data_IF_424919775573
#
_entry.id   IF_424919775573
#
_cell.length_a   1.000
_cell.length_b   1.000
_cell.length_c   1.000
_cell.angle_alpha   90.00
_cell.angle_beta   90.00
_cell.angle_gamma   90.00
#
_symmetry.space_group_name_H-M   'P 1'
#
loop_
_entity.id
_entity.type
_entity.pdbx_description
1 polymer ?
#
# COMPACT_ATOMS: atom_id res chain seq x y z
N UNK A 1 -4.36 21.06 -4.08
CA UNK A 1 -3.53 19.85 -4.15
C UNK A 1 -3.54 19.45 -2.72
N UNK A 2 -3.10 18.16 -2.64
CA UNK A 2 -3.18 16.97 -1.86
C UNK A 2 -1.95 17.22 -1.08
N UNK A 3 -2.45 17.57 0.49
CA UNK A 3 -0.93 18.15 0.64
C UNK A 3 0.13 16.82 0.75
N UNK A 4 1.23 17.18 0.37
CA UNK A 4 2.66 16.31 0.18
C UNK A 4 2.51 15.29 1.37
N UNK A 5 1.91 15.14 2.63
CA UNK A 5 1.67 14.27 3.49
C UNK A 5 0.73 13.21 3.17
N UNK A 6 -0.71 13.69 2.35
CA UNK A 6 -1.54 12.98 2.17
C UNK A 6 -1.33 12.21 0.57
N UNK A 7 -0.98 12.60 -0.26
CA UNK A 7 0.29 12.29 -1.65
C UNK A 7 0.64 11.37 -1.55
N UNK A 8 1.66 11.75 -0.57
CA UNK A 8 2.77 10.44 -0.15
C UNK A 8 2.04 9.45 0.18
N UNK A 9 1.10 9.35 1.64
CA UNK A 9 0.54 8.04 1.97
C UNK A 9 -0.29 7.08 0.65
N UNK A 10 -1.00 8.12 -0.11
CA UNK A 10 -1.66 7.41 -1.02
C UNK A 10 -1.23 6.82 -2.23
N UNK A 11 0.61 7.42 -2.59
CA UNK A 11 1.00 6.77 -3.15
C UNK A 11 1.95 5.82 -3.12
N UNK A 12 2.44 5.74 -1.61
CA UNK A 12 2.82 4.58 -1.14
C UNK A 12 2.02 3.41 -0.88
N UNK A 13 0.16 3.68 -0.75
CA UNK A 13 -0.30 2.63 -0.48
C UNK A 13 -0.67 2.15 -1.84
N UNK A 14 -0.74 2.93 -2.58
CA UNK A 14 -1.36 2.66 -4.20
C UNK A 14 0.30 1.75 -4.76
N UNK A 15 1.98 1.58 -4.23
CA UNK A 15 2.47 0.87 -4.47
C UNK A 15 2.37 -0.47 -4.01
N UNK A 16 2.16 -0.52 -2.69
CA UNK A 16 2.04 -1.50 -2.01
C UNK A 16 0.80 -2.62 -2.73
N UNK A 17 -0.18 -1.56 -2.86
CA UNK A 17 -1.12 -2.58 -3.56
C UNK A 17 -1.38 -3.41 -4.48
N UNK A 18 -0.25 -2.22 -5.90
CA UNK A 18 0.03 -3.01 -6.87
C UNK A 18 1.02 -4.21 -6.55
N UNK A 19 1.89 -4.55 -5.80
CA UNK A 19 2.79 -5.35 -5.21
C UNK A 19 2.12 -6.88 -4.62
N UNK A 20 1.13 -6.06 -3.83
CA UNK A 20 0.20 -7.52 -3.49
C UNK A 20 -0.17 -8.45 -4.88
N UNK A 21 -0.76 -7.71 -5.59
CA UNK A 21 -1.49 -8.27 -6.92
C UNK A 21 -0.16 -9.64 -7.43
N UNK A 22 1.26 -9.03 -7.64
CA UNK A 22 2.00 -9.84 -8.09
C UNK A 22 2.61 -10.94 -7.52
N UNK A 23 2.52 -11.12 -6.26
CA UNK A 23 3.12 -12.05 -4.59
C UNK A 23 2.42 -13.18 -5.65
N UNK A 24 1.14 -13.70 -5.75
CA UNK A 24 0.86 -14.86 -6.60
C UNK A 24 1.47 -15.56 -7.96
N UNK A 25 1.79 -14.50 -8.47
CA UNK A 25 3.03 -14.89 -9.87
C UNK A 25 4.12 -14.86 -9.29
N UNK A 26 4.55 -14.41 -8.06
CA UNK A 26 5.90 -14.62 -7.94
C UNK A 26 6.20 -16.30 -6.86
N UNK A 27 4.95 -16.61 -6.15
CA UNK A 27 5.24 -17.81 -5.74
C UNK A 27 4.78 -19.03 -6.60
N UNK A 28 4.25 -18.39 -7.97
CA UNK A 28 4.14 -19.51 -9.17
C UNK A 28 5.39 -19.55 -9.56
N UNK A 29 6.58 -18.68 -9.70
CA UNK A 29 7.60 -17.94 -10.37
C UNK A 29 9.00 -18.97 -9.80
N UNK A 30 8.40 -19.44 -8.53
CA UNK A 30 9.35 -19.97 -7.65
C UNK A 30 9.44 -21.49 -7.54
N UNK A 31 8.59 -21.72 -8.22
CA UNK A 31 8.77 -23.01 -8.66
C UNK A 31 8.85 -24.22 -7.22
N UNK A 32 9.64 -25.14 -7.06
CA UNK A 32 9.84 -25.62 -6.20
C UNK A 32 10.71 -25.38 -4.89
N UNK A 33 11.09 -24.12 -5.30
CA UNK A 33 12.41 -23.37 -4.27
C UNK A 33 11.55 -23.07 -3.19
N UNK A 34 11.61 -23.83 -1.96
CA UNK A 34 11.05 -23.57 -0.75
C UNK A 34 11.36 -22.59 -0.07
N UNK A 35 12.80 -21.43 -0.17
CA UNK A 35 13.19 -20.37 0.65
C UNK A 35 12.56 -19.22 -0.43
N UNK A 36 12.69 -19.33 -1.88
CA UNK A 36 12.14 -18.47 -2.52
C UNK A 36 10.58 -18.23 -2.09
N UNK A 37 9.80 -19.36 -2.06
CA UNK A 37 8.05 -19.37 -1.51
C UNK A 37 7.99 -18.74 0.17
N UNK A 38 9.22 -19.11 1.11
CA UNK A 38 8.39 -18.71 2.08
C UNK A 38 8.83 -16.86 2.17
N UNK A 39 10.24 -16.85 1.15
CA UNK A 39 10.53 -15.09 1.35
C UNK A 39 9.30 -14.48 0.77
N UNK A 40 8.61 -14.57 -0.52
CA UNK A 40 7.74 -14.21 -1.09
C UNK A 40 6.51 -14.14 -0.23
N UNK A 41 5.70 -15.24 0.24
CA UNK A 41 4.85 -14.95 1.57
C UNK A 41 5.07 -14.41 2.79
N UNK A 42 6.50 -14.13 3.40
CA UNK A 42 6.69 -13.37 4.23
C UNK A 42 6.72 -11.57 3.70
N UNK A 43 7.30 -11.15 2.12
CA UNK A 43 6.89 -10.30 2.09
C UNK A 43 5.70 -9.91 1.86
N UNK A 44 4.58 -10.60 0.93
CA UNK A 44 3.69 -10.17 1.10
C UNK A 44 2.84 -10.07 2.24
N UNK A 45 2.41 -10.70 3.34
CA UNK A 45 2.42 -10.68 4.73
C UNK A 45 2.83 -9.11 5.11
N UNK A 46 3.85 -8.65 5.15
CA UNK A 46 4.23 -7.85 5.73
C UNK A 46 4.03 -6.32 4.96
N UNK A 47 3.88 -6.59 3.05
CA UNK A 47 3.18 -5.29 2.52
C UNK A 47 1.56 -5.79 3.05
N UNK A 48 0.74 -6.80 3.19
CA UNK A 48 -0.69 -6.15 3.66
C UNK A 48 -0.57 -5.66 5.22
N UNK A 49 -0.11 -6.02 6.38
CA UNK A 49 0.24 -5.37 7.29
C UNK A 49 0.48 -3.60 7.41
N UNK A 50 1.06 -3.21 6.15
CA UNK A 50 1.73 -1.98 6.20
C UNK A 50 0.59 -1.26 5.51
N UNK A 51 -0.26 -1.92 4.44
CA UNK A 51 -1.61 -1.21 3.71
C UNK A 51 -2.42 -1.16 4.83
N UNK A 52 -2.51 -2.33 5.92
CA UNK A 52 -3.45 -1.88 6.95
C UNK A 52 -3.27 -0.95 8.23
N UNK A 53 -2.19 -0.75 8.16
CA UNK A 53 -2.06 0.87 8.74
C UNK A 53 -1.63 2.03 8.20
N UNK A 54 -1.85 1.94 7.05
CA UNK A 54 -1.89 2.98 5.86
C UNK A 54 -3.20 3.91 5.85
N UNK A 55 -4.10 2.87 5.78
CA UNK A 55 -5.10 2.89 4.82
C UNK A 55 -6.07 4.01 5.78
N UNK A 56 -6.07 3.74 7.01
CA UNK A 56 -7.00 4.02 8.31
C UNK A 56 -6.20 5.29 8.32
N UNK A 57 -4.94 6.08 8.67
CA UNK A 57 -4.33 7.16 8.51
C UNK A 57 -4.62 8.02 7.48
N UNK A 58 -4.40 7.62 6.18
CA UNK A 58 -4.99 8.02 4.64
C UNK A 58 -6.18 8.20 4.65
N UNK A 59 -7.27 7.98 5.03
CA UNK A 59 -8.41 8.10 5.40
C UNK A 59 -8.88 9.27 6.24
N UNK A 60 -8.10 9.42 7.57
CA UNK A 60 -7.93 10.40 8.42
C UNK A 60 -7.69 12.03 7.72
N UNK A 61 -6.59 11.94 6.60
CA UNK A 61 -6.10 12.39 5.93
C UNK A 61 -7.10 13.07 4.88
N UNK A 62 -7.56 12.47 4.64
CA UNK A 62 -8.90 12.68 3.34
C UNK A 62 -10.31 13.18 3.82
N UNK A 63 -10.42 12.63 5.33
CA UNK A 63 -11.51 13.43 6.10
C UNK A 63 -11.37 14.60 6.59
N UNK A 64 -10.04 15.19 7.06
CA UNK A 64 -9.94 16.49 7.92
C UNK A 64 -9.22 17.27 6.68
N UNK A 65 -8.83 16.90 5.72
CA UNK A 65 -8.32 18.23 4.64
C UNK A 65 -9.76 19.37 4.91
N UNK A 66 -9.71 20.29 5.27
CA UNK A 66 -10.43 21.59 5.08
C UNK A 66 -10.53 21.54 3.88
N UNK A 67 -11.60 21.07 3.27
CA UNK A 67 -12.15 21.82 1.60
C UNK A 67 -11.56 23.24 1.68
N UNK A 68 -11.02 23.66 0.66
CA UNK A 68 -10.97 24.94 -0.07
C UNK A 68 -12.34 25.11 -0.73
N UNK A 69 -13.32 25.69 0.05
CA UNK A 69 -14.68 26.06 0.00
C UNK A 69 -14.19 27.31 -0.03
N UNK A 70 -14.68 27.96 -1.14
CA UNK A 70 -14.89 29.10 -1.43
C UNK A 70 -13.96 30.58 -1.13
N UNK A 71 -12.38 30.54 -1.64
CA UNK A 71 -12.15 32.17 -1.99
C UNK A 71 -13.10 32.39 -3.20
N UNK A 72 -13.87 33.77 -2.24
CA UNK A 72 -14.77 34.45 -3.00
C UNK A 72 -14.64 34.88 -4.37
#
# INVERSE_FOLDING_TARGET
MLSNAAYNLMETASVLSKGLYRYDQFLRDAGGCEHCQQLWRFMKQRDEEQLRTLLPHLKQHLEHEPTVAAAA
#
